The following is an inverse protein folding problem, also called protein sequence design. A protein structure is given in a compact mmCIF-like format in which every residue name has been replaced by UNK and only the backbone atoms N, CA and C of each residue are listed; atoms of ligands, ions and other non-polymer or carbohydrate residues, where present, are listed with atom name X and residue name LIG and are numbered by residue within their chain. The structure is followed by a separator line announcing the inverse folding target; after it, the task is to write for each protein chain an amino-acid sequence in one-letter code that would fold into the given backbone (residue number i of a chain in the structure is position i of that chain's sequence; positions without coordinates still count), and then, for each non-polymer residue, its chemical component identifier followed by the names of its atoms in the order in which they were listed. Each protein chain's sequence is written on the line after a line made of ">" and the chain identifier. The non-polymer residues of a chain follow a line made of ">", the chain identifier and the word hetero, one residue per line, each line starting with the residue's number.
data_IF_316956897869
#
_entry.id   IF_316956897869
#
_cell.length_a   1.000
_cell.length_b   1.000
_cell.length_c   1.000
_cell.angle_alpha   90.00
_cell.angle_beta   90.00
_cell.angle_gamma   90.00
#
_symmetry.space_group_name_H-M   'P 1'
#
loop_
_entity.id
_entity.type
_entity.pdbx_description
1 polymer ?
#
# COMPACT_ATOMS: atom_id res chain seq x y z
N UNK A 1 0.76 7.30 7.19
CA UNK A 1 1.87 7.48 7.98
C UNK A 1 2.69 8.19 7.03
N UNK A 2 2.75 7.93 5.62
CA UNK A 2 3.25 9.48 4.89
C UNK A 2 3.33 10.42 5.54
N UNK A 3 2.36 10.99 5.52
CA UNK A 3 2.09 12.72 5.77
C UNK A 3 2.95 13.11 7.22
N UNK A 4 3.15 12.21 8.05
CA UNK A 4 4.10 12.64 8.96
C UNK A 4 5.29 13.02 9.01
N UNK A 5 5.89 12.85 8.17
CA UNK A 5 7.30 13.22 7.48
C UNK A 5 7.38 13.75 5.84
N UNK A 6 6.08 14.13 5.56
CA UNK A 6 6.12 14.37 4.13
C UNK A 6 7.34 15.23 3.62
N UNK A 7 7.88 16.36 4.71
CA UNK A 7 8.90 17.42 4.49
C UNK A 7 10.27 16.84 4.29
N UNK A 8 10.28 15.26 4.53
CA UNK A 8 11.55 14.45 4.32
C UNK A 8 11.97 14.14 2.70
N UNK A 9 10.83 14.50 1.90
CA UNK A 9 11.03 14.59 0.46
C UNK A 9 12.14 16.05 0.22
N UNK A 10 11.49 16.88 0.51
CA UNK A 10 12.51 17.86 0.03
C UNK A 10 13.93 17.94 0.72
N UNK A 11 14.29 17.33 1.26
CA UNK A 11 15.56 16.80 2.14
C UNK A 11 16.19 16.21 1.54
N UNK A 12 15.10 14.96 0.70
CA UNK A 12 16.18 13.85 -0.32
C UNK A 12 16.35 14.86 -1.27
N UNK A 13 15.26 15.09 -2.15
CA UNK A 13 15.37 16.33 -3.01
C UNK A 13 17.06 17.02 -3.52
N UNK A 14 16.87 18.41 -2.04
CA UNK A 14 17.64 19.23 -1.66
C UNK A 14 19.57 18.28 -1.91
N UNK A 15 19.41 17.41 -0.72
CA UNK A 15 20.65 16.53 -1.00
C UNK A 15 21.06 15.75 -1.53
N UNK A 16 20.17 15.20 -2.86
CA UNK A 16 20.11 14.42 -4.20
C UNK A 16 20.27 13.19 -3.54
N UNK A 17 19.53 12.50 -2.22
CA UNK A 17 19.27 11.38 -2.36
C UNK A 17 19.44 10.21 -2.84
N UNK A 18 19.93 9.47 -3.17
CA UNK A 18 19.72 7.86 -4.05
C UNK A 18 18.30 7.09 -3.00
N UNK A 19 17.24 8.06 -2.73
CA UNK A 19 16.04 7.49 -2.10
C UNK A 19 14.93 6.92 -2.49
N UNK A 20 14.65 5.79 -3.15
CA UNK A 20 12.82 5.30 -3.51
C UNK A 20 12.21 4.50 -2.68
N UNK A 21 11.32 6.32 -2.28
CA UNK A 21 10.23 5.99 -1.68
C UNK A 21 8.72 5.75 -1.92
N UNK A 22 8.38 4.71 -1.71
CA UNK A 22 7.58 3.81 -2.12
C UNK A 22 5.90 3.96 -1.09
N UNK A 23 4.86 4.83 -1.34
CA UNK A 23 3.78 4.83 -1.26
C UNK A 23 2.56 3.96 -0.92
N UNK A 24 2.07 3.29 -0.46
CA UNK A 24 1.43 2.37 -1.01
C UNK A 24 -0.51 2.85 -0.03
N UNK A 25 -0.76 3.29 -1.38
CA UNK A 25 -2.21 4.03 -1.11
C UNK A 25 -3.18 3.27 -0.98
N UNK A 26 -4.13 3.00 0.21
CA UNK A 26 -5.14 2.18 0.07
C UNK A 26 -6.39 3.51 0.22
N UNK A 27 -6.10 4.86 0.50
CA UNK A 27 -7.17 5.22 0.85
C UNK A 27 -7.93 5.54 2.17
N UNK A 28 -7.46 4.58 2.66
CA UNK A 28 -8.21 4.17 3.87
C UNK A 28 -7.14 3.98 5.20
N UNK A 29 -7.78 3.74 6.26
CA UNK A 29 -7.15 3.64 7.48
C UNK A 29 -7.65 1.88 7.63
N UNK A 30 -7.10 1.31 6.56
CA UNK A 30 -8.13 -0.31 7.00
C UNK A 30 -7.07 -0.81 8.11
N UNK A 31 -6.10 -0.40 8.85
CA UNK A 31 -5.95 -1.56 10.30
C UNK A 31 -6.61 -1.06 10.90
N UNK A 32 -7.27 0.18 11.30
CA UNK A 32 -8.20 0.62 12.45
C UNK A 32 -9.27 0.12 12.31
N UNK A 33 -10.21 -0.12 10.88
CA UNK A 33 -11.11 -0.99 10.57
C UNK A 33 -11.20 -2.42 10.90
N UNK A 34 -9.70 -3.12 10.78
CA UNK A 34 -9.74 -4.37 11.17
C UNK A 34 -9.72 -4.40 13.00
N UNK A 35 -9.33 -3.54 13.43
CA UNK A 35 -8.88 -3.69 15.08
C UNK A 35 -10.54 -3.65 15.68
N UNK A 36 -11.20 -2.65 14.79
CA UNK A 36 -12.73 -2.22 15.39
C UNK A 36 -13.56 -3.43 15.21
N UNK A 37 -13.57 -4.17 14.14
CA UNK A 37 -14.12 -5.35 14.08
C UNK A 37 -13.77 -6.48 14.95
N UNK A 38 -12.33 -6.44 15.61
CA UNK A 38 -12.04 -7.49 16.42
C UNK A 38 -12.17 -7.47 17.60
N UNK A 39 -12.34 -6.07 18.09
CA UNK A 39 -13.24 -5.76 19.44
C UNK A 39 -14.28 -5.82 19.61
N UNK A 40 -15.29 -6.38 18.70
CA UNK A 40 -17.00 -6.72 18.48
C UNK A 40 -17.35 -5.43 18.27
N UNK A 41 -16.88 -4.03 17.98
CA UNK A 41 -17.61 -3.26 17.77
C UNK A 41 -18.52 -3.31 16.60
N UNK A 42 -19.50 -3.57 16.32
CA UNK A 42 -20.13 -3.25 15.15
C UNK A 42 -19.31 -2.08 14.06
N UNK A 43 -19.52 -2.58 13.25
CA UNK A 43 -18.69 -1.14 12.48
C UNK A 43 -19.20 -0.12 12.56
N UNK A 44 -18.39 0.48 13.09
CA UNK A 44 -18.69 1.81 13.56
C UNK A 44 -19.03 2.56 13.27
N UNK A 45 -20.31 3.88 13.91
CA UNK A 45 -21.26 3.98 13.03
C UNK A 45 -20.99 5.09 12.03
N UNK A 46 -21.74 5.44 11.36
CA UNK A 46 -21.14 6.85 9.70
C UNK A 46 -20.29 7.50 10.05
N UNK A 47 -20.65 7.70 11.29
CA UNK A 47 -18.80 9.08 11.65
C UNK A 47 -17.80 8.23 11.88
N UNK A 48 -17.86 7.01 12.52
CA UNK A 48 -16.62 6.38 12.62
C UNK A 48 -16.00 5.69 11.08
N UNK A 49 -16.50 5.32 10.36
CA UNK A 49 -16.21 5.21 8.75
C UNK A 49 -15.87 6.10 8.10
N UNK A 50 -15.93 7.50 7.91
CA UNK A 50 -15.93 8.63 7.67
C UNK A 50 -14.59 9.27 8.05
N UNK A 51 -14.43 8.92 9.73
CA UNK A 51 -12.56 8.95 9.77
C UNK A 51 -11.70 8.05 9.26
N UNK A 52 -12.19 7.30 8.91
CA UNK A 52 -11.54 6.19 7.90
C UNK A 52 -11.27 5.87 6.84
N UNK A 53 -12.14 6.84 6.10
CA UNK A 53 -12.00 7.39 4.75
C UNK A 53 -11.02 8.51 4.46
N UNK A 54 -9.75 8.18 3.76
CA UNK A 54 -8.63 9.03 3.14
C UNK A 54 -8.92 9.70 1.72
N UNK A 55 -10.13 8.93 1.36
CA UNK A 55 -10.38 9.32 -0.34
C UNK A 55 -11.02 11.03 -0.69
N UNK A 56 -11.47 11.60 0.49
CA UNK A 56 -12.44 12.95 0.50
C UNK A 56 -11.61 14.35 1.65
N UNK A 57 -10.58 15.10 0.75
CA UNK A 57 -10.43 14.81 -0.51
C UNK A 57 -9.06 13.83 -0.65
N UNK A 58 -9.17 13.15 -1.88
CA UNK A 58 -7.92 12.59 -2.11
C UNK A 58 -6.73 13.02 -2.05
N UNK A 59 -5.90 12.13 -1.40
CA UNK A 59 -4.68 12.48 -1.27
C UNK A 59 -3.55 12.38 -2.68
N UNK A 60 -3.07 13.44 -3.33
CA UNK A 60 -2.25 13.38 -4.34
C UNK A 60 -0.61 12.74 -3.88
N UNK A 61 -0.28 11.79 -3.51
CA UNK A 61 1.10 11.80 -3.51
C UNK A 61 2.19 11.99 -4.42
N UNK A 62 1.82 12.14 -5.87
CA UNK A 62 2.36 12.61 -6.74
C UNK A 62 2.49 14.21 -6.86
N UNK A 63 1.41 14.41 -6.81
CA UNK A 63 1.69 16.18 -6.82
C UNK A 63 2.94 16.48 -5.23
N UNK A 64 2.18 15.87 -4.50
CA UNK A 64 2.93 16.66 -3.49
C UNK A 64 4.19 15.91 -3.51
N UNK A 65 4.71 14.55 -3.85
CA UNK A 65 6.54 14.47 -4.36
C UNK A 65 6.64 15.81 -5.52
N UNK A 66 6.47 15.69 -6.81
CA UNK A 66 6.45 16.94 -7.47
C UNK A 66 6.97 18.15 -6.79
N UNK A 67 5.97 18.45 -5.64
CA UNK A 67 6.00 19.67 -5.35
C UNK A 67 7.33 20.05 -4.23
N UNK A 68 8.15 18.84 -3.82
CA UNK A 68 9.06 19.05 -3.16
C UNK A 68 9.99 18.80 -4.16
N UNK A 69 10.05 18.93 -4.98
CA UNK A 69 11.71 18.24 -6.37
C UNK A 69 11.65 17.11 -6.44
N UNK A 70 10.99 15.98 -6.31
CA UNK A 70 11.22 14.32 -6.04
C UNK A 70 10.52 14.07 -7.30
N UNK A 71 11.45 13.75 -8.16
CA UNK A 71 10.64 12.61 -9.24
C UNK A 71 9.40 11.70 -8.91
N UNK A 72 8.10 11.41 -8.91
CA UNK A 72 7.40 10.89 -8.49
C UNK A 72 5.95 10.12 -9.94
N UNK A 73 5.70 9.03 -9.64
CA UNK A 73 4.73 8.40 -10.71
C UNK A 73 3.81 7.75 -10.05
N UNK A 74 2.73 7.53 -10.59
CA UNK A 74 1.53 6.29 -9.51
C UNK A 74 1.72 5.09 -10.80
N UNK A 75 1.55 3.91 -9.99
CA UNK A 75 1.39 2.67 -10.25
C UNK A 75 -0.11 2.26 -9.83
N UNK A 76 -0.90 1.65 -11.24
CA UNK A 76 -1.52 1.01 -10.70
C UNK A 76 -2.07 -0.51 -11.09
N UNK A 77 -1.25 -1.02 -11.21
CA UNK A 77 -0.87 -2.37 -11.79
C UNK A 77 0.72 -2.97 -11.78
N UNK A 78 0.63 -4.31 -11.40
CA UNK A 78 1.79 -4.85 -10.96
C UNK A 78 3.15 -4.74 -11.70
N UNK A 79 2.89 -4.33 -13.35
CA UNK A 79 3.52 -3.83 -14.35
C UNK A 79 4.30 -2.69 -14.15
N UNK A 80 3.23 -1.70 -14.51
CA UNK A 80 3.69 -0.06 -13.48
C UNK A 80 4.40 0.17 -12.80
N UNK A 81 3.87 -0.66 -11.64
CA UNK A 81 4.89 -0.78 -10.49
C UNK A 81 6.25 -1.42 -10.59
N UNK A 82 6.55 -2.44 -11.28
CA UNK A 82 7.98 -2.72 -11.80
C UNK A 82 8.68 -2.06 -12.82
N UNK A 83 7.93 -1.24 -13.82
CA UNK A 83 8.71 -0.52 -14.45
C UNK A 83 9.38 1.07 -13.82
N UNK A 84 8.27 1.43 -12.80
CA UNK A 84 8.50 2.79 -12.42
C UNK A 84 9.75 2.16 -10.99
N UNK A 85 9.76 0.42 -10.73
CA UNK A 85 10.82 0.71 -9.57
C UNK A 85 12.05 0.53 -10.53
N UNK A 86 12.10 -0.41 -11.61
CA UNK A 86 13.04 -0.35 -12.51
C UNK A 86 13.53 0.86 -12.90
N UNK A 87 12.50 2.08 -13.35
CA UNK A 87 13.32 3.49 -13.39
C UNK A 87 14.10 4.05 -12.72
N UNK A 88 13.73 3.81 -11.50
CA UNK A 88 14.25 4.58 -10.24
C UNK A 88 15.37 3.95 -9.74
N UNK A 89 15.32 2.41 -9.33
CA UNK A 89 16.89 1.62 -9.30
C UNK A 89 17.74 2.07 -10.55
N UNK A 90 17.63 2.45 -11.64
CA UNK A 90 19.16 2.64 -12.80
C UNK A 90 18.73 4.26 -12.86
N UNK A 91 17.99 5.04 -12.11
CA UNK A 91 17.71 6.70 -12.21
C UNK A 91 19.04 7.03 -11.00
N UNK A 92 19.59 7.91 -11.02
CA UNK A 92 20.17 8.43 -9.81
C UNK A 92 19.63 9.51 -9.06
N UNK A 93 19.15 10.07 -7.41
CA UNK A 93 18.68 10.64 -7.19
C UNK A 93 17.10 10.28 -6.14
N UNK A 94 16.36 10.91 -5.91
CA UNK A 94 15.26 10.80 -5.14
C UNK A 94 13.83 10.27 -6.29
N UNK A 95 13.85 9.23 -5.21
CA UNK A 95 12.11 8.70 -6.57
C UNK A 95 10.97 8.56 -5.40
N UNK A 96 9.96 8.90 -6.01
CA UNK A 96 8.47 8.02 -5.13
C UNK A 96 7.48 7.61 -5.74
N UNK A 97 7.13 6.64 -5.61
CA UNK A 97 6.01 5.70 -6.49
C UNK A 97 4.85 5.49 -5.38
N UNK A 98 3.66 6.19 -6.17
CA UNK A 98 2.76 6.04 -5.14
C UNK A 98 2.20 4.48 -5.90
N UNK A 99 1.77 3.45 -5.12
CA UNK A 99 1.75 2.19 -5.19
C UNK A 99 0.05 2.31 -5.16
N UNK A 100 -0.91 2.46 -5.80
CA UNK A 100 -2.32 2.10 -6.08
C UNK A 100 -3.07 0.98 -5.26
N UNK A 101 -3.01 0.70 -3.83
CA UNK A 101 -3.89 -0.70 -3.92
C UNK A 101 -5.41 -0.82 -3.10
N UNK A 102 -5.99 -2.11 -3.02
CA UNK A 102 -7.18 -1.89 -2.87
C UNK A 102 -7.43 -1.76 -0.85
N UNK A 103 -8.75 -0.72 -1.11
CA UNK A 103 -9.15 -0.10 0.30
C UNK A 103 -9.12 -1.21 1.59
N UNK A 104 -9.45 -2.34 0.94
CA UNK A 104 -9.92 -3.64 2.21
C UNK A 104 -9.29 -4.86 1.55
N UNK A 105 -8.62 -5.73 2.73
CA UNK A 105 -8.44 -7.17 2.22
C UNK A 105 -10.32 -7.64 2.94
N UNK A 106 -11.00 -8.34 2.23
CA UNK A 106 -12.31 -9.01 3.03
C UNK A 106 -11.71 -9.49 4.32
N UNK A 107 -12.36 -9.33 5.44
CA UNK A 107 -12.40 -10.02 6.68
C UNK A 107 -12.30 -11.48 6.40
N UNK A 108 -12.93 -11.81 5.64
CA UNK A 108 -13.00 -13.28 5.41
C UNK A 108 -12.11 -13.79 4.80
N UNK A 109 -11.17 -13.05 3.54
CA UNK A 109 -10.00 -13.92 3.47
C UNK A 109 -8.82 -13.78 4.22
N UNK A 110 -9.27 -12.68 5.20
CA UNK A 110 -7.89 -12.33 5.83
C UNK A 110 -8.20 -13.65 7.72
N UNK A 111 -9.49 -13.91 7.95
CA UNK A 111 -9.80 -14.75 8.95
C UNK A 111 -9.37 -16.54 8.48
N UNK A 112 -9.47 -16.70 6.85
CA UNK A 112 -9.29 -18.03 6.25
C UNK A 112 -8.38 -18.12 6.20
N UNK A 113 -7.37 -17.07 5.60
CA UNK A 113 -6.34 -17.08 5.01
C UNK A 113 -5.25 -17.75 5.52
N UNK A 114 -4.61 -17.67 6.73
CA UNK A 114 -4.14 -18.40 8.18
C UNK A 114 -4.02 -19.64 7.92
N UNK A 115 -5.83 -20.38 7.94
CA UNK A 115 -6.04 -21.99 8.23
C UNK A 115 -5.90 -22.29 6.55
N UNK A 116 -6.03 -21.59 5.27
CA UNK A 116 -5.55 -22.26 4.14
C UNK A 116 -3.69 -22.14 4.01
N UNK A 117 -3.35 -21.19 4.34
CA UNK A 117 -1.60 -21.17 4.12
C UNK A 117 -1.47 -22.28 5.65
N UNK A 118 -2.30 -22.94 6.55
CA UNK A 118 -1.44 -23.89 7.08
C UNK A 118 -1.68 -25.51 6.49
N UNK A 119 -3.13 -25.05 6.27
CA UNK A 119 -3.18 -26.28 5.24
C UNK A 119 -2.38 -27.01 3.84
N UNK A 120 -1.81 -25.79 3.26
CA UNK A 120 -0.90 -25.99 2.34
C UNK A 120 0.11 -26.20 2.53
N UNK A 121 0.60 -26.76 3.92
CA UNK A 121 1.82 -26.93 4.42
C UNK A 121 2.16 -28.91 4.35
N UNK A 122 0.98 -29.02 4.20
CA UNK A 122 1.30 -30.48 4.24
C UNK A 122 0.87 -30.98 1.84
N UNK A 123 1.07 -30.02 2.00
CA UNK A 123 0.82 -30.05 -0.12
C UNK A 123 2.42 -30.38 -1.02
N UNK A 124 2.03 -31.19 -1.55
CA UNK A 124 3.61 -30.79 -2.30
C UNK A 124 3.69 -29.16 -3.03
N UNK A 125 4.93 -28.86 -3.17
CA UNK A 125 5.64 -27.45 -3.61
C UNK A 125 4.99 -27.42 -4.52
N UNK A 126 4.66 -27.55 -5.63
CA UNK A 126 4.24 -27.23 -6.57
C UNK A 126 2.84 -26.80 -6.54
N UNK A 127 2.03 -27.87 -6.10
CA UNK A 127 0.27 -27.56 -5.74
C UNK A 127 -0.10 -26.24 -4.54
N UNK A 128 0.76 -26.42 -3.73
CA UNK A 128 0.97 -25.70 -3.10
C UNK A 128 1.39 -23.67 -3.69
N UNK A 129 2.01 -23.50 -4.53
CA UNK A 129 2.42 -22.65 -4.90
C UNK A 129 1.22 -22.06 -6.06
N UNK A 130 0.65 -23.23 -6.94
CA UNK A 130 -0.90 -22.87 -7.86
C UNK A 130 -1.42 -22.47 -6.87
N UNK A 131 -1.89 -22.83 -6.23
CA UNK A 131 -3.03 -22.60 -5.00
C UNK A 131 -3.03 -20.80 -3.92
N UNK A 132 -1.54 -21.19 -4.07
CA UNK A 132 -1.13 -19.71 -3.29
C UNK A 132 -0.85 -18.53 -4.86
N UNK A 133 -1.27 -18.62 -5.65
CA UNK A 133 -1.26 -17.59 -6.55
C UNK A 133 -2.62 -17.76 -7.10
N UNK A 134 -3.35 -18.61 -6.83
CA UNK A 134 -4.99 -18.14 -7.34
C UNK A 134 -5.51 -17.71 -6.30
N UNK A 135 -5.25 -17.64 -5.02
CA UNK A 135 -5.85 -17.04 -3.56
C UNK A 135 -5.27 -15.70 -3.53
N UNK A 136 -4.10 -15.36 -3.59
CA UNK A 136 -3.49 -14.19 -3.41
C UNK A 136 -4.42 -13.28 -4.21
N UNK A 137 -4.68 -12.02 -4.13
CA UNK A 137 -4.91 -11.01 -4.14
C UNK A 137 -3.70 -10.28 -5.87
#
# INVERSE_FOLDING_TARGET
>A
SAMYTLQALWTMARERLHVINIVFNNRSYAILNLELQRVGAEAGGRAAQQQFDLSQPPLDFVALGQGMGVPSCRASSTEEFLAALEHALRTPGPHLIEAVVPRSVSGLKLRLLPYLLHSLRHLPRPLALGIKRAVAP
#
